data_IF_051046409928
#
_entry.id   IF_051046409928
#
_cell.length_a   1.000
_cell.length_b   1.000
_cell.length_c   1.000
_cell.angle_alpha   90.00
_cell.angle_beta   90.00
_cell.angle_gamma   90.00
#
_symmetry.space_group_name_H-M   'P 1'
#
loop_
_entity.id
_entity.type
_entity.pdbx_description
1 polymer ?
#
# COMPACT_ATOMS: atom_id res chain seq x y z
N UNK A 1 1.94 7.67 -1.71
CA UNK A 1 1.55 6.41 -0.84
C UNK A 1 2.44 5.27 -1.13
N UNK A 2 2.79 4.26 -2.00
CA UNK A 2 3.99 3.21 -1.53
C UNK A 2 5.22 3.51 -0.23
N UNK A 3 5.93 4.55 -0.70
CA UNK A 3 6.94 5.46 -0.16
C UNK A 3 6.34 5.21 0.98
N UNK A 4 5.25 5.64 1.85
CA UNK A 4 4.69 5.67 3.18
C UNK A 4 4.57 4.23 3.86
N UNK A 5 3.91 3.51 2.93
CA UNK A 5 3.66 2.44 3.14
C UNK A 5 4.93 1.17 3.34
N UNK A 6 5.73 1.21 2.41
CA UNK A 6 6.95 0.86 2.95
C UNK A 6 8.09 1.17 4.16
N UNK A 7 8.19 2.66 4.44
CA UNK A 7 8.62 3.11 5.51
C UNK A 7 7.90 2.78 6.63
N UNK A 8 6.55 3.11 6.54
CA UNK A 8 5.43 2.47 7.77
C UNK A 8 6.18 1.14 8.31
N UNK A 9 6.19 0.49 7.41
CA UNK A 9 5.87 -1.21 7.27
C UNK A 9 7.35 -1.92 8.08
N UNK A 10 8.61 -0.54 7.17
CA UNK A 10 9.98 -0.99 8.22
C UNK A 10 10.05 -0.56 9.43
N UNK A 11 9.24 0.81 9.67
CA UNK A 11 9.85 1.63 10.72
C UNK A 11 8.37 0.32 12.08
N UNK A 12 7.39 0.17 11.80
CA UNK A 12 7.13 -0.96 12.65
C UNK A 12 7.84 -2.30 12.58
N UNK A 13 8.29 -2.53 11.91
CA UNK A 13 9.40 -4.04 11.89
C UNK A 13 10.41 -4.02 12.62
N UNK A 14 11.17 -2.78 12.40
CA UNK A 14 12.14 -2.77 13.13
C UNK A 14 12.52 -2.26 14.91
N UNK A 15 11.76 -1.17 14.51
CA UNK A 15 11.49 -0.42 15.93
C UNK A 15 10.86 -1.02 17.10
N UNK A 16 9.57 -1.51 16.87
CA UNK A 16 8.78 -2.47 17.56
C UNK A 16 9.17 -3.45 17.93
N UNK A 17 9.81 -3.79 19.01
CA UNK A 17 10.30 -4.72 20.19
C UNK A 17 9.63 -5.78 19.90
N UNK A 18 10.54 -6.93 19.98
CA UNK A 18 9.99 -8.34 20.83
C UNK A 18 9.58 -9.11 21.94
N UNK A 19 8.88 -8.82 22.57
CA UNK A 19 8.11 -9.82 23.82
C UNK A 19 8.03 -11.23 23.74
N UNK A 20 7.63 -11.62 22.89
CA UNK A 20 7.03 -12.69 22.56
C UNK A 20 6.80 -13.36 21.50
N UNK A 21 7.47 -14.43 21.32
CA UNK A 21 7.85 -15.02 19.29
C UNK A 21 6.74 -14.90 18.64
N UNK A 22 5.54 -15.23 19.58
CA UNK A 22 4.18 -15.84 18.80
C UNK A 22 3.04 -14.40 18.91
N UNK A 23 2.77 -14.07 19.96
CA UNK A 23 1.87 -12.51 19.86
C UNK A 23 2.22 -11.58 19.18
N UNK A 24 3.34 -11.34 19.07
CA UNK A 24 4.18 -9.88 18.44
C UNK A 24 3.97 -10.39 17.18
N UNK A 25 4.14 -11.21 16.26
CA UNK A 25 4.32 -11.83 14.83
C UNK A 25 2.89 -11.14 14.62
N UNK A 26 1.83 -11.77 15.67
CA UNK A 26 0.42 -11.53 14.87
C UNK A 26 -0.05 -10.01 14.68
N UNK A 27 1.01 -9.25 16.19
CA UNK A 27 0.89 -7.71 15.87
C UNK A 27 1.25 -7.14 14.53
N UNK A 28 2.36 -7.38 14.67
CA UNK A 28 3.04 -6.60 13.59
C UNK A 28 2.44 -7.05 12.20
N UNK A 29 2.07 -8.55 11.91
CA UNK A 29 1.49 -9.14 10.94
C UNK A 29 0.26 -8.17 10.20
N UNK A 30 -0.94 -7.72 11.78
CA UNK A 30 -2.00 -7.44 11.25
C UNK A 30 -1.66 -5.76 10.98
N UNK A 31 -1.08 -5.07 11.49
CA UNK A 31 -0.25 -3.48 11.00
C UNK A 31 -0.23 -3.83 9.52
N UNK A 32 0.48 -5.12 8.95
CA UNK A 32 0.96 -4.69 7.98
C UNK A 32 -0.15 -5.39 6.54
N UNK A 33 -1.20 -6.31 7.13
CA UNK A 33 -2.20 -6.33 6.50
C UNK A 33 -3.14 -5.13 6.65
N UNK A 34 -2.99 -4.15 7.57
CA UNK A 34 -3.97 -2.86 7.63
C UNK A 34 -3.17 -2.01 6.34
N UNK A 35 -2.15 -2.22 6.07
CA UNK A 35 -1.10 -1.07 5.47
C UNK A 35 -1.48 -1.90 4.25
N UNK A 36 -1.41 -3.04 3.54
CA UNK A 36 -2.02 -3.56 2.32
C UNK A 36 -3.42 -3.27 2.08
N UNK A 37 -4.36 -3.11 3.59
CA UNK A 37 -5.75 -3.06 3.21
C UNK A 37 -6.13 -1.59 3.08
N UNK A 38 -5.19 -0.93 3.27
CA UNK A 38 -5.15 0.96 3.18
C UNK A 38 -5.29 0.91 1.44
N UNK A 39 -4.52 -0.12 0.43
CA UNK A 39 -3.85 0.31 -1.01
C UNK A 39 -5.15 -0.18 -1.52
N UNK A 40 -5.19 -1.36 -1.14
CA UNK A 40 -6.69 -2.01 -1.55
C UNK A 40 -7.97 -1.37 -1.59
N UNK A 41 -8.20 -0.71 -0.26
CA UNK A 41 -9.18 0.34 0.14
C UNK A 41 -9.33 1.69 -0.59
N UNK A 42 -8.31 2.22 -1.25
CA UNK A 42 -7.85 2.98 -1.85
C UNK A 42 -8.16 3.12 -3.15
N UNK A 43 -7.69 1.52 -3.93
CA UNK A 43 -8.50 1.66 -5.31
C UNK A 43 -9.69 1.76 -5.47
N UNK A 44 -10.05 0.57 -4.87
CA UNK A 44 -11.98 0.82 -5.03
C UNK A 44 -12.70 1.74 -4.47
N UNK A 45 -12.16 2.55 -3.83
CA UNK A 45 -12.72 4.07 -3.19
C UNK A 45 -12.63 4.72 -4.65
N UNK A 46 -11.38 4.85 -5.32
CA UNK A 46 -11.33 5.40 -6.55
C UNK A 46 -12.11 4.69 -7.60
N UNK A 47 -12.34 3.75 -7.75
CA UNK A 47 -12.73 3.16 -8.62
C UNK A 47 -14.62 3.34 -8.45
N UNK A 48 -14.62 3.85 -7.68
CA UNK A 48 -16.34 4.25 -6.58
C UNK A 48 -16.94 2.43 -6.94
N UNK A 49 -15.96 1.66 -6.29
CA UNK A 49 -16.57 0.44 -6.20
C UNK A 49 -16.73 -0.09 -4.63
N UNK A 50 -17.80 -1.08 -4.69
CA UNK A 50 -18.19 -1.29 -3.01
C UNK A 50 -16.77 -2.19 -2.85
N UNK A 51 -15.48 -1.56 -2.35
CA UNK A 51 -14.09 -2.62 -1.81
C UNK A 51 -14.25 -3.15 -0.36
N UNK A 52 -15.94 -3.72 0.22
CA UNK A 52 -16.01 -4.28 1.42
C UNK A 52 -15.83 -5.76 1.14
N UNK A 53 -16.21 -6.03 0.29
CA UNK A 53 -15.98 -7.81 -0.05
C UNK A 53 -14.36 -8.12 -0.59
N UNK A 54 -13.99 -7.38 -1.51
CA UNK A 54 -12.80 -7.45 -1.77
C UNK A 54 -11.27 -7.83 -0.97
N UNK A 55 -11.75 -6.52 0.33
CA UNK A 55 -10.73 -6.39 1.68
C UNK A 55 -10.96 -7.61 1.97
N UNK A 56 -12.23 -8.14 2.47
CA UNK A 56 -12.24 -9.27 3.20
C UNK A 56 -11.57 -10.59 2.75
N UNK A 57 -12.12 -9.99 1.30
CA UNK A 57 -11.18 -11.61 0.68
C UNK A 57 -9.81 -11.42 0.73
N UNK A 58 -8.91 -10.57 0.45
CA UNK A 58 -7.80 -10.07 0.54
C UNK A 58 -7.06 -10.57 1.47
N UNK A 59 -7.54 -9.69 2.55
CA UNK A 59 -7.05 -10.35 3.94
C UNK A 59 -7.08 -11.65 4.51
N UNK A 60 -8.12 -12.58 3.83
CA UNK A 60 -8.62 -13.64 4.27
C UNK A 60 -7.50 -14.68 3.49
N UNK A 61 -7.48 -14.36 2.06
CA UNK A 61 -6.62 -15.42 1.04
C UNK A 61 -5.44 -15.69 1.25
N UNK A 62 -4.58 -15.03 2.53
CA UNK A 62 -2.92 -15.30 2.63
C UNK A 62 -2.96 -15.71 3.75
N UNK A 63 -2.64 -17.29 3.52
CA UNK A 63 -2.32 -18.66 3.90
C UNK A 63 -1.38 -18.18 5.40
N UNK A 64 -1.64 -17.89 6.22
CA UNK A 64 -0.92 -18.45 7.77
C UNK A 64 -0.72 -19.23 8.40
N UNK A 65 0.16 -19.98 7.81
CA UNK A 65 0.26 -21.49 8.29
C UNK A 65 0.80 -21.66 9.66
N UNK A 66 -0.01 -20.74 10.54
CA UNK A 66 0.41 -21.23 12.33
C UNK A 66 -0.55 -20.78 13.14
N UNK A 67 -1.10 -21.86 13.80
CA UNK A 67 -2.38 -21.60 14.53
C UNK A 67 -3.02 -20.68 15.61
N UNK A 68 -1.73 -20.01 15.88
CA UNK A 68 -1.87 -18.81 17.05
C UNK A 68 -2.34 -17.67 15.53
N UNK A 69 -1.92 -17.76 14.35
CA UNK A 69 -2.75 -16.70 13.19
C UNK A 69 -4.20 -16.77 13.15
N UNK A 70 -4.99 -17.97 13.69
CA UNK A 70 -6.38 -18.23 13.77
C UNK A 70 -6.62 -16.93 14.99
N UNK A 71 -6.24 -16.69 16.39
CA UNK A 71 -6.77 -15.65 17.12
C UNK A 71 -6.74 -14.32 16.43
N UNK A 72 -4.85 -13.36 15.42
CA UNK A 72 -5.26 -12.57 14.73
C UNK A 72 -6.44 -12.33 13.77
N UNK A 73 -6.53 -13.29 12.79
CA UNK A 73 -7.88 -13.60 11.83
C UNK A 73 -8.93 -13.14 13.03
N UNK A 74 -9.32 -13.71 13.77
CA UNK A 74 -10.74 -13.93 14.58
C UNK A 74 -10.79 -11.94 15.31
N UNK A 75 -9.37 -11.46 15.93
CA UNK A 75 -9.85 -9.98 15.91
C UNK A 75 -9.88 -9.26 15.36
N UNK A 76 -8.70 -9.05 13.71
CA UNK A 76 -9.59 -8.52 12.90
C UNK A 76 -10.84 -8.72 12.45
N UNK A 77 -11.13 -10.26 12.55
CA UNK A 77 -12.42 -10.47 11.84
C UNK A 77 -13.40 -9.57 12.57
N UNK A 78 -13.07 -9.64 13.78
CA UNK A 78 -13.98 -9.05 14.74
C UNK A 78 -14.01 -7.62 14.87
N UNK A 79 -12.93 -6.92 14.62
CA UNK A 79 -12.92 -5.65 14.57
C UNK A 79 -13.44 -4.91 13.49
N UNK A 80 -13.39 -6.18 12.48
CA UNK A 80 -13.85 -6.02 10.56
C UNK A 80 -15.44 -6.16 10.75
N UNK A 81 -15.81 -7.36 11.28
CA UNK A 81 -17.25 -7.18 11.83
C UNK A 81 -18.02 -6.03 12.94
N UNK A 82 -16.68 -5.50 14.08
CA UNK A 82 -17.59 -4.84 14.41
C UNK A 82 -17.58 -3.37 13.60
N UNK A 83 -16.91 -3.21 12.73
CA UNK A 83 -17.14 -2.19 11.86
C UNK A 83 -18.02 -2.51 10.62
N UNK A 84 -17.99 -3.62 10.33
CA UNK A 84 -19.58 -4.11 9.19
C UNK A 84 -20.87 -3.90 10.19
N UNK A 85 -20.41 -4.19 11.59
CA UNK A 85 -22.02 -4.19 12.53
C UNK A 85 -22.45 -2.80 12.75
N UNK A 86 -21.43 -1.53 13.12
CA UNK A 86 -21.25 -0.43 13.38
C UNK A 86 -21.97 0.63 12.18
N UNK A 87 -21.42 -0.27 11.05
CA UNK A 87 -22.04 -0.02 9.52
C UNK A 87 -23.14 0.01 9.38
N UNK A 88 -23.99 -1.47 9.86
CA UNK A 88 -25.28 -1.63 9.52
C UNK A 88 -26.10 -1.19 10.82
N UNK A 89 -25.57 -0.21 12.00
CA UNK A 89 -26.31 0.58 12.68
C UNK A 89 -26.59 2.09 12.52
N UNK A 90 -25.50 2.50 11.71
CA UNK A 90 -25.48 3.81 11.46
C UNK A 90 -26.61 4.18 10.06
N UNK A 91 -26.88 3.38 9.50
CA UNK A 91 -28.08 3.63 8.68
C UNK A 91 -29.23 3.56 8.89
N UNK A 92 -29.61 4.98 9.17
CA UNK A 92 -31.26 5.68 9.48
C UNK A 92 -32.04 4.48 8.80
N UNK A 93 -33.42 4.07 9.52
CA UNK A 93 -33.71 2.98 9.23
C UNK A 93 -34.64 3.77 7.97
N UNK A 94 -34.62 3.56 7.11
CA UNK A 94 -35.35 3.89 5.66
C UNK A 94 -36.23 2.58 4.77
N UNK A 95 -37.14 2.78 4.28
CA UNK A 95 -38.63 2.14 4.16
C UNK A 95 -37.65 1.26 2.50
N UNK A 96 -38.54 0.09 2.13
CA UNK A 96 -38.07 -0.52 1.54
C UNK A 96 -37.55 -1.05 0.30
N UNK A 97 -37.91 -0.08 -0.79
CA UNK A 97 -38.36 0.31 -2.09
C UNK A 97 -37.10 1.50 -2.54
N UNK A 98 -35.85 2.04 -2.08
CA UNK A 98 -35.14 2.99 -2.86
C UNK A 98 -34.15 1.59 -3.13
N UNK A 99 -33.44 1.84 -4.26
CA UNK A 99 -32.31 1.11 -4.77
C UNK A 99 -31.09 1.09 -4.07
N UNK A 100 -30.15 0.73 -2.95
CA UNK A 100 -29.24 0.86 -2.57
C UNK A 100 -28.31 1.63 -2.73
N UNK A 101 -28.39 2.98 -2.94
CA UNK A 101 -27.48 4.04 -3.09
C UNK A 101 -26.24 4.06 -1.85
N UNK A 102 -25.64 3.22 -2.25
CA UNK A 102 -24.10 2.71 -1.32
C UNK A 102 -23.56 4.32 -0.61
N UNK A 103 -23.67 4.55 0.56
CA UNK A 103 -23.46 5.87 1.12
C UNK A 103 -21.55 5.24 0.97
N UNK A 104 -20.87 6.03 0.17
CA UNK A 104 -18.88 5.40 -0.27
C UNK A 104 -18.68 5.94 1.28
N UNK A 105 -18.02 5.55 2.13
CA UNK A 105 -17.61 5.55 3.28
C UNK A 105 -16.53 5.83 3.03
N UNK A 106 -15.40 6.85 3.51
CA UNK A 106 -14.11 6.65 3.53
C UNK A 106 -13.49 5.54 4.05
N UNK A 107 -13.52 4.62 3.91
CA UNK A 107 -13.18 3.40 4.04
C UNK A 107 -11.31 3.39 4.49
N UNK A 108 -10.61 4.20 3.62
CA UNK A 108 -9.03 4.37 3.77
C UNK A 108 -8.62 5.49 5.01
N UNK A 109 -9.69 6.39 5.15
CA UNK A 109 -9.19 7.15 6.64
C UNK A 109 -9.83 6.33 7.63
N UNK A 110 -10.80 5.42 7.73
CA UNK A 110 -10.79 4.75 8.91
C UNK A 110 -9.70 3.64 8.76
N UNK A 111 -9.00 3.21 7.69
CA UNK A 111 -8.07 2.54 7.97
C UNK A 111 -6.69 3.42 8.75
N UNK A 112 -6.77 4.62 8.21
CA UNK A 112 -5.55 5.55 8.95
C UNK A 112 -6.15 5.87 10.26
N UNK A 113 -7.52 5.77 10.95
CA UNK A 113 -7.78 5.48 12.48
C UNK A 113 -7.30 4.77 12.87
N UNK A 114 -7.12 3.33 12.76
CA UNK A 114 -7.03 2.10 13.23
C UNK A 114 -5.13 2.16 13.70
N UNK A 115 -4.59 2.73 12.07
CA UNK A 115 -2.66 3.17 12.41
C UNK A 115 -2.50 4.01 13.32
N UNK A 116 -3.24 5.13 13.01
CA UNK A 116 -3.02 6.13 14.31
C UNK A 116 -3.67 5.51 15.86
N UNK A 117 -4.64 4.92 16.32
CA UNK A 117 -5.25 4.46 17.46
C UNK A 117 -3.65 2.83 18.07
N UNK A 118 -3.37 2.45 17.05
CA UNK A 118 -2.07 1.52 17.31
C UNK A 118 -1.12 2.26 17.67
N UNK A 119 -0.47 3.60 16.98
CA UNK A 119 0.72 3.83 17.34
C UNK A 119 0.27 4.42 18.66
N UNK A 120 -0.65 5.08 18.70
CA UNK A 120 -0.65 5.64 20.33
C UNK A 120 -0.99 4.78 21.24
N UNK A 121 -1.21 3.43 21.16
CA UNK A 121 -1.19 2.49 21.95
C UNK A 121 0.48 1.88 22.51
N UNK A 122 1.13 2.20 21.43
CA UNK A 122 2.75 1.63 21.23
C UNK A 122 3.44 2.70 22.13
N UNK A 123 2.96 3.90 22.02
CA UNK A 123 3.43 6.05 23.14
C UNK A 123 3.09 5.44 24.35
N UNK A 124 1.75 5.09 24.68
CA UNK A 124 1.18 4.20 26.14
C UNK A 124 1.94 3.19 26.69
N UNK A 125 2.66 2.25 26.51
CA UNK A 125 3.27 1.00 26.83
C UNK A 125 4.08 1.63 28.10
N UNK A 126 3.77 0.75 29.09
CA UNK A 126 4.52 1.22 30.47
C UNK A 126 5.79 0.81 30.73
N UNK A 127 6.03 -0.66 29.57
CA UNK A 127 7.59 -0.92 30.09
C UNK A 127 7.69 -0.29 28.58
N UNK A 128 9.59 0.64 29.60
CA UNK A 128 10.20 0.90 28.47
C UNK A 128 10.42 0.43 27.67
N UNK A 129 11.36 -0.65 27.75
CA UNK A 129 11.78 -1.89 26.79
C UNK A 129 11.00 -2.57 25.38
N UNK A 130 9.99 -2.24 25.60
CA UNK A 130 9.01 -2.54 24.84
C UNK A 130 8.14 -1.24 24.19
N UNK A 131 8.70 -0.20 24.25
CA UNK A 131 8.27 1.24 23.40
C UNK A 131 9.20 1.20 22.44
N UNK A 132 9.02 1.48 21.50
CA UNK A 132 9.58 2.27 20.16
C UNK A 132 10.12 3.64 21.02
N UNK A 133 11.59 3.97 19.91
CA UNK A 133 11.94 5.47 20.45
C UNK A 133 10.71 6.60 20.08
N UNK A 134 10.73 7.80 20.85
CA UNK A 134 10.28 9.13 20.89
C UNK A 134 10.28 9.40 18.64
N UNK A 135 11.62 9.59 18.12
CA UNK A 135 11.50 9.87 16.99
C UNK A 135 11.48 8.84 15.78
N UNK A 136 11.06 7.24 16.15
CA UNK A 136 10.79 6.24 15.64
C UNK A 136 9.04 6.37 15.55
N UNK A 137 8.50 6.68 16.89
CA UNK A 137 7.37 6.81 16.88
C UNK A 137 6.66 8.10 16.22
N UNK A 138 7.05 9.34 16.22
CA UNK A 138 6.90 10.57 15.32
C UNK A 138 7.16 10.28 14.04
N UNK A 139 8.02 9.47 13.12
CA UNK A 139 8.12 9.44 11.89
C UNK A 139 6.78 8.32 11.76
N UNK A 140 6.23 7.05 11.98
CA UNK A 140 5.41 6.53 12.11
C UNK A 140 4.50 7.25 12.22
N UNK A 141 3.78 8.53 12.82
CA UNK A 141 2.70 9.32 12.51
C UNK A 141 2.89 10.18 11.36
N UNK A 142 4.39 10.64 10.79
CA UNK A 142 4.39 11.38 9.95
C UNK A 142 4.15 10.87 8.67
N UNK A 143 4.16 9.05 8.47
CA UNK A 143 3.90 8.22 7.58
C UNK A 143 2.81 7.93 7.04
N UNK A 144 1.83 8.12 8.17
CA UNK A 144 0.68 8.04 8.45
C UNK A 144 -0.33 9.15 7.99
N UNK A 145 0.10 10.16 7.80
CA UNK A 145 -0.46 11.59 7.61
C UNK A 145 -0.03 11.95 6.27
N UNK A 146 1.27 11.56 5.50
CA UNK A 146 1.55 11.50 3.99
C UNK A 146 0.43 10.19 3.66
N UNK A 147 0.29 9.25 3.81
CA UNK A 147 -0.83 8.33 3.55
C UNK A 147 -2.33 8.93 3.28
N UNK A 148 -2.64 9.96 4.18
CA UNK A 148 -3.99 10.64 4.37
C UNK A 148 -3.44 11.91 2.91
N UNK A 149 -2.57 12.56 2.92
CA UNK A 149 -2.02 13.17 2.30
C UNK A 149 -2.16 12.68 0.81
N UNK A 150 -1.62 11.70 0.19
CA UNK A 150 -1.50 10.77 -0.82
C UNK A 150 -3.12 10.29 -1.17
N UNK A 151 -4.23 10.18 0.06
CA UNK A 151 -5.61 9.88 -0.72
C UNK A 151 -6.13 11.16 -0.59
N UNK A 152 -6.15 12.29 -0.39
CA UNK A 152 -6.44 13.62 -0.64
C UNK A 152 -6.53 14.17 -2.02
N UNK A 153 -4.91 13.84 -2.55
CA UNK A 153 -4.39 14.36 -3.39
C UNK A 153 -4.86 13.20 -4.86
N UNK A 154 -5.72 11.92 -4.47
CA UNK A 154 -5.63 11.12 -4.84
C UNK A 154 -7.69 11.97 -5.22
N UNK A 155 -8.29 12.02 -3.99
CA UNK A 155 -9.74 12.17 -4.13
C UNK A 155 -9.46 13.55 -5.27
N UNK A 156 -8.91 14.46 -5.02
CA UNK A 156 -8.68 15.96 -5.95
C UNK A 156 -8.44 15.52 -7.49
N UNK A 157 -8.34 14.66 -7.89
CA UNK A 157 -7.50 14.16 -9.36
C UNK A 157 -9.32 13.24 -9.46
N UNK A 158 -9.48 12.62 -8.93
CA UNK A 158 -10.71 11.88 -8.93
C UNK A 158 -12.19 13.20 -9.03
N UNK A 159 -12.18 13.94 -8.20
CA UNK A 159 -13.17 14.89 -7.78
C UNK A 159 -13.09 16.07 -8.86
N UNK A 160 -12.48 16.38 -9.37
CA UNK A 160 -11.62 17.68 -10.69
C UNK A 160 -12.11 17.21 -12.20
N UNK A 161 -13.38 16.42 -12.32
CA UNK A 161 -13.30 15.93 -13.81
C UNK A 161 -13.57 17.74 -14.49
N UNK A 162 -13.51 17.83 -15.61
CA UNK A 162 -13.69 18.74 -16.52
C UNK A 162 -15.17 18.92 -16.56
N UNK A 163 -15.83 20.33 -16.64
CA UNK A 163 -16.82 20.61 -16.45
C UNK A 163 -17.92 19.93 -17.40
N UNK A 164 -19.12 18.81 -16.60
CA UNK A 164 -19.57 17.97 -17.98
C UNK A 164 -20.01 18.61 -18.84
N UNK A 165 -20.57 19.96 -19.04
CA UNK A 165 -21.62 20.58 -19.83
C UNK A 165 -19.98 21.09 -21.00
N UNK A 166 -18.73 20.97 -21.04
CA UNK A 166 -17.76 20.98 -21.50
C UNK A 166 -17.36 20.11 -22.11
N UNK A 167 -17.41 18.66 -21.57
CA UNK A 167 -17.17 17.66 -22.57
C UNK A 167 -18.25 17.38 -23.53
N UNK A 168 -19.52 17.60 -23.44
CA UNK A 168 -20.50 17.83 -24.20
C UNK A 168 -20.77 18.91 -25.13
N UNK A 169 -20.52 19.32 -24.78
CA UNK A 169 -20.37 20.68 -25.83
C UNK A 169 -19.22 20.96 -27.36
N UNK A 170 -17.83 19.73 -26.49
CA UNK A 170 -16.70 19.57 -27.40
C UNK A 170 -16.73 18.10 -28.37
N UNK A 171 -17.76 17.19 -27.77
CA UNK A 171 -18.01 16.39 -28.90
C UNK A 171 -19.37 16.71 -29.82
N UNK A 172 -20.05 17.59 -29.43
CA UNK A 172 -21.02 18.23 -30.11
C UNK A 172 -20.68 18.87 -31.31
N UNK A 173 -19.76 19.86 -30.75
CA UNK A 173 -18.88 20.74 -31.78
C UNK A 173 -17.54 19.86 -33.09
N UNK A 174 -17.30 19.00 -32.58
CA UNK A 174 -16.39 17.82 -33.39
C UNK A 174 -17.21 17.11 -34.02
N UNK A 175 -18.73 16.89 -33.63
CA UNK A 175 -19.54 16.09 -34.85
C UNK A 175 -19.83 17.20 -35.34
N UNK A 176 -20.58 18.03 -35.42
CA UNK A 176 -20.83 19.43 -36.83
C UNK A 176 -20.14 19.64 -37.28
N UNK A 177 -18.82 19.81 -36.89
CA UNK A 177 -17.44 20.38 -37.95
C UNK A 177 -17.11 18.80 -39.14
N UNK A 178 -17.31 17.92 -38.16
CA UNK A 178 -17.00 16.91 -39.31
C UNK A 178 -17.86 16.34 -40.28
N UNK A 179 -19.38 16.60 -39.64
CA UNK A 179 -20.76 16.93 -40.59
C UNK A 179 -20.50 18.10 -42.12
N UNK A 180 -19.86 19.20 -41.09
CA UNK A 180 -19.81 20.24 -42.61
C UNK A 180 -18.84 20.47 -43.06
N UNK A 181 -17.50 19.72 -42.50
CA UNK A 181 -16.26 20.30 -43.73
C UNK A 181 -16.34 19.22 -45.16
N UNK A 182 -17.24 18.14 -45.37
CA UNK A 182 -17.78 17.73 -46.93
C UNK A 182 -18.44 18.97 -47.68
N UNK A 183 -19.64 19.59 -46.51
CA UNK A 183 -20.20 20.58 -48.04
C UNK A 183 -18.78 21.90 -48.21
N UNK A 184 -17.76 22.19 -47.26
CA UNK A 184 -16.95 23.13 -47.63
C UNK A 184 -16.02 22.77 -48.58
N UNK A 185 -15.50 21.59 -48.73
CA UNK A 185 -14.64 21.10 -49.79
C UNK A 185 -15.42 20.62 -50.62
N UNK A 186 -16.35 20.29 -50.79
CA UNK A 186 -16.52 19.75 -52.06
C UNK A 186 -16.90 20.45 -53.47
N UNK A 187 -17.10 21.99 -53.24
CA UNK A 187 -16.50 23.07 -54.69
C UNK A 187 -15.42 22.70 -55.20
N UNK A 188 -13.88 23.25 -54.13
CA UNK A 188 -12.59 22.64 -54.78
C UNK A 188 -12.22 21.54 -55.19
N UNK A 189 -12.50 20.37 -54.19
CA UNK A 189 -11.73 19.02 -54.18
C UNK A 189 -12.52 18.08 -54.89
N UNK A 190 -14.15 18.16 -55.20
CA UNK A 190 -14.80 17.01 -56.07
C UNK A 190 -14.82 15.93 -55.17
N UNK A 191 -14.18 14.18 -55.73
CA UNK A 191 -13.94 13.39 -55.60
C UNK A 191 -12.99 12.64 -54.59
N UNK A 192 -12.08 13.86 -54.53
CA UNK A 192 -10.95 13.99 -53.44
C UNK A 192 -11.34 14.28 -51.99
N UNK A 193 -12.46 14.79 -52.45
CA UNK A 193 -13.03 15.72 -50.62
C UNK A 193 -13.42 14.33 -49.84
N UNK A 194 -13.68 13.22 -50.67
CA UNK A 194 -14.22 12.02 -49.42
C UNK A 194 -12.82 11.39 -49.13
N UNK A 195 -11.59 10.86 -49.55
CA UNK A 195 -10.24 10.60 -48.46
C UNK A 195 -9.89 11.63 -47.31
N UNK A 196 -10.45 12.82 -47.96
CA UNK A 196 -9.37 13.86 -47.16
C UNK A 196 -10.17 14.11 -45.84
N UNK A 197 -11.92 14.29 -46.10
CA UNK A 197 -12.89 14.23 -44.97
C UNK A 197 -12.91 13.39 -43.98
N UNK A 198 -12.68 11.50 -44.75
CA UNK A 198 -12.52 10.34 -43.92
C UNK A 198 -11.19 11.18 -43.38
N UNK A 199 -9.93 11.01 -43.65
CA UNK A 199 -9.08 11.10 -42.85
C UNK A 199 -8.86 12.46 -42.14
N UNK A 200 -9.54 13.31 -41.61
CA UNK A 200 -9.49 14.51 -40.99
C UNK A 200 -10.46 14.34 -40.16
N UNK A 201 -11.67 13.34 -40.08
CA UNK A 201 -12.17 12.57 -39.03
C UNK A 201 -11.63 11.66 -38.47
N UNK A 202 -10.97 10.75 -39.09
CA UNK A 202 -10.63 9.71 -38.20
C UNK A 202 -9.75 10.61 -37.11
N UNK A 203 -8.84 11.65 -37.50
CA UNK A 203 -7.48 12.31 -36.52
C UNK A 203 -8.25 12.71 -36.01
N UNK A 204 -9.77 13.82 -36.06
CA UNK A 204 -10.14 14.57 -35.00
C UNK A 204 -11.55 13.87 -33.87
N UNK A 205 -11.75 12.60 -34.77
CA UNK A 205 -12.30 11.75 -33.52
C UNK A 205 -11.47 10.77 -32.73
N UNK A 206 -10.43 10.92 -33.29
CA UNK A 206 -9.53 9.95 -33.13
C UNK A 206 -8.76 10.28 -31.66
N UNK A 207 -8.61 12.09 -31.84
CA UNK A 207 -7.99 12.81 -30.90
C UNK A 207 -9.08 12.86 -29.47
N UNK A 208 -10.35 13.23 -29.71
CA UNK A 208 -11.45 13.34 -28.74
C UNK A 208 -11.92 11.88 -28.28
N UNK A 209 -11.69 10.57 -28.52
CA UNK A 209 -11.35 9.45 -27.91
C UNK A 209 -10.40 9.04 -26.91
N UNK A 210 -9.24 9.75 -27.79
CA UNK A 210 -8.34 9.43 -26.57
C UNK A 210 -8.11 10.57 -25.46
N UNK A 211 -8.90 11.73 -25.45
CA UNK A 211 -9.13 12.91 -24.47
C UNK A 211 -10.34 12.41 -23.17
N UNK A 212 -11.39 11.23 -24.09
CA UNK A 212 -12.27 10.70 -23.11
C UNK A 212 -11.10 9.59 -22.18
N UNK A 213 -10.76 8.47 -22.78
CA UNK A 213 -9.96 7.61 -22.19
C UNK A 213 -8.87 8.12 -21.29
N UNK A 214 -8.30 9.36 -21.69
CA UNK A 214 -7.10 9.57 -20.36
C UNK A 214 -7.90 10.78 -19.22
N UNK A 215 -9.19 11.18 -19.38
CA UNK A 215 -9.83 11.69 -18.56
C UNK A 215 -10.38 11.20 -17.03
N UNK A 216 -9.92 9.67 -16.94
CA UNK A 216 -10.62 8.60 -15.92
C UNK A 216 -9.48 7.98 -15.47
N UNK A 217 -7.93 8.37 -15.49
CA UNK A 217 -7.09 7.19 -15.44
C UNK A 217 -7.26 6.15 -14.30
N UNK A 218 -8.17 5.76 -13.16
CA UNK A 218 -8.79 5.00 -11.94
C UNK A 218 -9.28 4.24 -12.72
N UNK A 219 -10.17 4.07 -13.59
CA UNK A 219 -10.87 2.89 -14.60
C UNK A 219 -10.40 1.81 -14.06
N UNK A 220 -11.19 1.13 -15.40
CA UNK A 220 -11.11 -0.58 -15.79
C UNK A 220 -10.43 -0.63 -17.09
N UNK A 221 -10.52 0.72 -18.05
CA UNK A 221 -9.93 0.53 -19.43
C UNK A 221 -8.30 0.09 -19.59
N UNK A 222 -7.97 -0.36 -20.46
CA UNK A 222 -6.56 -0.73 -21.13
C UNK A 222 -5.68 -0.10 -20.83
N UNK A 223 -6.19 1.42 -20.76
CA UNK A 223 -5.05 2.12 -20.80
C UNK A 223 -4.85 3.10 -19.49
N UNK A 224 -5.51 2.34 -18.79
CA UNK A 224 -5.79 3.30 -17.15
C UNK A 224 -4.43 2.47 -16.27
N UNK A 225 -4.53 3.19 -15.21
CA UNK A 225 -3.36 2.61 -14.37
C UNK A 225 -4.00 1.09 -14.04
N UNK A 226 -2.75 0.29 -13.72
CA UNK A 226 -2.51 -0.66 -13.49
C UNK A 226 -2.78 -0.79 -11.79
N UNK A 227 -3.57 -0.48 -11.01
CA UNK A 227 -4.09 -0.55 -9.92
C UNK A 227 -3.99 -1.73 -8.82
N UNK A 228 -4.71 -2.97 -9.42
CA UNK A 228 -4.47 -4.32 -9.18
C UNK A 228 -3.12 -4.41 -9.62
N UNK A 229 -2.44 -4.73 -10.17
CA UNK A 229 -0.67 -4.93 -10.15
C UNK A 229 0.28 -4.36 -9.00
N UNK A 230 -0.06 -3.04 -8.44
CA UNK A 230 0.54 -2.12 -7.85
C UNK A 230 -0.14 -2.48 -6.24
N UNK A 231 -1.57 -3.35 -5.85
CA UNK A 231 -1.67 -3.00 -4.93
C UNK A 231 -0.91 -5.29 -4.52
N UNK A 232 -0.45 -5.77 -5.44
CA UNK A 232 -0.57 -7.04 -5.87
C UNK A 232 1.27 -7.27 -5.24
N UNK A 233 1.84 -6.21 -6.25
CA UNK A 233 2.92 -5.94 -6.00
C UNK A 233 3.62 -5.39 -4.07
N UNK A 234 2.53 -4.60 -3.99
CA UNK A 234 2.80 -4.43 -2.52
C UNK A 234 2.42 -5.24 -1.46
N UNK A 235 1.44 -6.24 -1.71
CA UNK A 235 1.30 -7.38 -1.05
C UNK A 235 2.37 -8.52 -0.45
N UNK A 236 3.23 -8.24 -2.41
CA UNK A 236 4.58 -9.46 -1.91
C UNK A 236 5.78 -8.42 -1.29
N UNK A 237 5.93 -7.15 -1.61
CA UNK A 237 6.94 -6.34 -0.76
C UNK A 237 6.46 -6.67 0.91
N UNK A 238 5.25 -6.46 1.22
CA UNK A 238 5.01 -6.47 2.75
C UNK A 238 4.98 -8.17 3.28
N UNK A 239 4.77 -9.08 2.52
CA UNK A 239 4.86 -10.32 2.90
C UNK A 239 6.53 -10.94 2.90
N UNK A 240 7.38 -10.12 1.95
CA UNK A 240 8.43 -10.27 1.73
C UNK A 240 9.50 -9.74 3.20
N UNK A 241 8.95 -8.42 3.83
CA UNK A 241 9.48 -7.83 4.68
C UNK A 241 8.87 -8.96 6.36
N UNK A 242 7.57 -9.50 5.89
CA UNK A 242 7.56 -10.47 7.06
C UNK A 242 8.39 -11.64 7.29
N UNK A 243 8.92 -11.97 6.02
CA UNK A 243 10.08 -13.35 6.11
C UNK A 243 11.36 -13.05 6.74
N UNK A 244 11.39 -11.27 6.72
CA UNK A 244 13.07 -11.04 7.18
C UNK A 244 13.20 -11.41 8.58
N UNK A 245 12.36 -12.40 9.71
CA UNK A 245 12.50 -12.62 10.71
C UNK A 245 13.49 -13.64 11.06
N UNK A 246 13.60 -14.58 9.84
CA UNK A 246 14.94 -14.98 9.57
C UNK A 246 16.59 -14.78 9.57
N UNK A 247 16.58 -13.69 9.32
CA UNK A 247 17.88 -12.70 8.59
C UNK A 247 18.36 -12.37 9.86
N UNK A 248 17.72 -11.24 10.90
CA UNK A 248 18.08 -10.85 12.63
C UNK A 248 19.08 -12.11 13.07
N UNK A 249 18.05 -13.20 13.06
CA UNK A 249 18.80 -14.37 14.16
C UNK A 249 19.90 -15.10 13.50
N UNK A 250 20.11 -14.71 11.89
CA UNK A 250 21.51 -15.11 11.23
C UNK A 250 22.69 -13.65 11.88
N UNK A 251 22.24 -13.19 11.54
CA UNK A 251 23.24 -11.39 11.93
C UNK A 251 23.53 -11.89 13.38
N UNK A 252 22.70 -11.98 14.16
CA UNK A 252 22.96 -12.12 15.66
C UNK A 252 24.22 -13.61 15.86
N UNK A 253 23.73 -15.11 15.19
CA UNK A 253 24.65 -15.88 15.42
C UNK A 253 25.70 -15.40 15.04
N UNK A 254 25.95 -14.67 13.60
CA UNK A 254 27.26 -14.72 12.97
C UNK A 254 28.18 -13.72 14.05
N UNK A 255 27.64 -12.65 14.61
CA UNK A 255 28.25 -11.76 15.31
C UNK A 255 28.64 -12.24 16.71
N UNK A 256 27.70 -13.15 17.08
CA UNK A 256 28.61 -14.17 18.15
C UNK A 256 29.50 -15.03 18.06
N UNK A 257 29.53 -15.76 16.36
CA UNK A 257 30.58 -16.63 16.27
C UNK A 257 31.64 -15.70 15.93
N UNK A 258 31.56 -14.50 15.21
CA UNK A 258 32.96 -13.45 15.27
C UNK A 258 33.58 -12.99 16.64
N UNK A 259 32.36 -12.78 17.52
CA UNK A 259 33.23 -12.47 19.24
C UNK A 259 34.35 -13.91 19.81
N UNK A 260 33.61 -14.69 19.16
CA UNK A 260 34.18 -16.00 20.06
C UNK A 260 35.21 -16.24 19.21
N UNK A 261 35.44 -16.02 17.94
CA UNK A 261 36.65 -16.24 16.58
C UNK A 261 37.29 -15.59 17.46
N UNK A 262 37.38 -14.21 17.87
CA UNK A 262 38.50 -13.15 18.18
C UNK A 262 38.57 -13.82 19.62
N UNK A 263 37.74 -13.86 20.25
CA UNK A 263 38.41 -14.68 22.03
C UNK A 263 39.25 -15.88 21.84
N UNK A 264 39.08 -16.61 20.89
CA UNK A 264 39.95 -17.93 20.64
C UNK A 264 41.45 -17.90 20.10
N UNK A 265 41.28 -16.69 19.06
CA UNK A 265 42.93 -15.87 18.57
C UNK A 265 43.44 -15.39 19.60
N UNK A 266 43.04 -14.70 20.44
CA UNK A 266 43.53 -14.02 21.75
C UNK A 266 44.37 -15.18 22.73
N UNK A 267 43.39 -15.98 22.63
CA UNK A 267 44.01 -17.15 23.95
C UNK A 267 45.10 -17.61 23.11
N UNK A 268 44.91 -18.22 21.80
CA UNK A 268 46.36 -19.23 20.89
C UNK A 268 47.54 -18.28 21.31
N UNK A 269 47.12 -16.92 20.90
CA UNK A 269 48.50 -16.20 20.74
C UNK A 269 49.25 -16.26 21.97
N UNK A 270 48.84 -16.17 23.15
CA UNK A 270 49.06 -16.15 24.55
C UNK A 270 49.80 -17.36 25.11
N UNK A 271 49.24 -18.33 24.21
CA UNK A 271 49.60 -19.89 24.66
C UNK A 271 51.17 -19.59 24.09
N UNK A 272 51.07 -19.27 22.79
CA UNK A 272 52.03 -19.34 22.13
C UNK A 272 53.67 -18.53 22.36
N UNK A 273 52.68 -17.30 23.48
CA UNK A 273 54.07 -16.37 23.94
C UNK A 273 54.25 -17.16 25.16
N UNK A 274 53.54 -17.90 25.85
CA UNK A 274 53.92 -18.61 26.75
C UNK A 274 54.93 -20.04 26.72
N UNK A 275 54.47 -20.79 25.67
CA UNK A 275 55.56 -21.70 25.35
C UNK A 275 57.12 -21.00 24.86
N UNK A 276 57.06 -20.09 24.00
CA UNK A 276 58.43 -19.33 23.72
C UNK A 276 59.28 -18.52 25.15
N UNK A 277 58.67 -18.16 25.64
CA UNK A 277 58.78 -17.72 26.85
C UNK A 277 59.76 -18.72 27.66
N UNK A 278 59.35 -20.24 27.99
CA UNK A 278 59.85 -21.40 28.82
C UNK A 278 60.98 -22.05 28.28
N UNK A 279 60.86 -21.69 26.29
CA UNK A 279 62.46 -21.87 26.02
C UNK A 279 64.08 -21.43 25.84
N UNK A 280 62.58 -20.01 26.18
CA UNK A 280 64.30 -19.19 26.44
C UNK A 280 64.92 -19.07 27.76
N UNK A 281 64.61 -19.70 28.67
CA UNK A 281 64.71 -19.71 30.30
C UNK A 281 65.81 -21.16 30.00
N UNK A 282 65.71 -22.26 29.39
CA UNK A 282 66.54 -23.14 29.62
C UNK A 282 68.05 -23.45 28.66
N UNK A 283 68.10 -22.06 27.69
CA UNK A 283 69.15 -22.39 27.19
C UNK A 283 70.03 -21.42 27.62
N UNK A 284 69.90 -20.94 28.80
CA UNK A 284 70.87 -19.76 29.61
C UNK A 284 71.48 -20.54 30.75
N UNK A 285 71.99 -21.59 30.69
CA UNK A 285 73.32 -22.53 31.27
C UNK A 285 74.26 -23.36 31.23
#
# INVERSE_FOLDING_TARGET
MLLAIRNLSRFVWVNVPNMNKNEIDSEKFAILDLLAGFALATKHYLREEDGTDAIKVSLDMRPLETKEGADSKSRLNKILKLLLTYRSKSSPDRGLNEPEKVVNYNLPLEITLYLNHYISQLKRRVNEDLRPDDPSITQMYANVSILVDCLTNLERVLRSPIPFAYAVHLSQTTCIFCLSLPFQLVGDLEWVTVPIVFLASVILLGVEEIANEIENPFGTDPNDLKLDQFCELLGMELDFVRSHNKIKSQWEETAKRAKTSEFNESNELDIKKESKGEISVVTEK
#
